data_IF_021690244958
#
_entry.id   IF_021690244958
#
_cell.length_a   1.000
_cell.length_b   1.000
_cell.length_c   1.000
_cell.angle_alpha   90.00
_cell.angle_beta   90.00
_cell.angle_gamma   90.00
#
_symmetry.space_group_name_H-M   'P 1'
#
loop_
_entity.id
_entity.type
_entity.pdbx_description
1 polymer ?
#
# COMPACT_ATOMS: atom_id res chain seq x y z
N UNK A 1 28.43 47.29 28.36
CA UNK A 1 29.72 46.92 28.25
C UNK A 1 29.88 46.15 29.57
N UNK A 2 30.70 44.72 29.50
CA UNK A 2 31.08 43.79 30.45
C UNK A 2 32.31 44.52 30.99
N UNK A 3 32.14 44.97 32.56
CA UNK A 3 32.90 45.00 33.44
C UNK A 3 33.44 44.31 34.06
N UNK A 4 33.20 42.94 34.17
CA UNK A 4 33.28 41.91 35.15
C UNK A 4 32.83 40.50 34.48
N UNK A 5 34.12 39.59 34.86
CA UNK A 5 33.51 37.87 34.28
C UNK A 5 34.05 37.12 35.45
N UNK A 6 33.43 36.50 35.79
CA UNK A 6 34.06 35.26 36.70
C UNK A 6 33.73 33.81 36.28
N UNK A 7 34.95 32.94 36.39
CA UNK A 7 34.67 31.97 35.87
C UNK A 7 35.52 31.47 36.90
N UNK A 8 34.48 29.85 36.99
CA UNK A 8 34.67 29.06 38.15
C UNK A 8 34.63 27.59 37.27
N UNK A 9 35.17 26.39 38.05
CA UNK A 9 34.73 24.76 37.84
C UNK A 9 34.35 24.83 36.36
N UNK A 10 35.15 24.98 35.54
CA UNK A 10 34.72 24.66 34.26
C UNK A 10 36.52 24.61 33.56
N UNK A 11 36.20 23.78 32.53
CA UNK A 11 37.56 23.34 31.68
C UNK A 11 38.92 23.31 32.58
N UNK A 12 39.88 24.78 32.37
CA UNK A 12 40.93 24.58 33.22
C UNK A 12 40.87 25.98 34.39
N UNK A 13 40.09 25.87 34.72
CA UNK A 13 39.09 26.68 35.76
C UNK A 13 38.76 25.62 37.16
N UNK A 14 39.44 26.02 38.55
CA UNK A 14 39.17 24.97 39.23
C UNK A 14 37.91 25.88 40.18
N UNK A 15 37.88 25.39 41.36
CA UNK A 15 36.66 25.73 42.27
C UNK A 15 37.43 27.52 42.75
N UNK A 16 38.59 27.14 42.88
CA UNK A 16 38.71 28.66 43.80
C UNK A 16 37.97 29.74 42.48
N UNK A 17 38.57 29.55 41.12
CA UNK A 17 37.94 30.51 39.94
C UNK A 17 38.96 31.40 39.86
N UNK A 18 38.22 32.39 38.79
CA UNK A 18 39.10 34.07 38.88
C UNK A 18 37.92 34.62 38.48
N UNK A 19 38.41 35.80 38.81
CA UNK A 19 37.58 37.11 38.47
C UNK A 19 38.69 37.89 37.35
N UNK A 20 37.85 38.76 36.50
CA UNK A 20 38.83 39.34 35.57
C UNK A 20 37.86 40.71 35.63
N UNK A 21 38.54 42.41 36.14
CA UNK A 21 38.07 43.45 35.23
C UNK A 21 38.13 43.80 34.50
N UNK A 22 37.53 44.34 33.43
CA UNK A 22 37.64 44.48 31.68
C UNK A 22 37.37 46.06 31.49
N UNK A 23 38.37 46.27 30.86
CA UNK A 23 38.41 47.96 30.03
C UNK A 23 38.07 47.69 28.82
N UNK A 24 37.58 48.81 28.27
CA UNK A 24 37.14 48.77 26.91
C UNK A 24 38.03 47.83 25.86
N UNK A 25 39.11 47.78 26.07
CA UNK A 25 40.05 46.99 25.25
C UNK A 25 41.07 46.34 26.01
N UNK A 26 41.04 44.89 25.69
CA UNK A 26 41.92 44.15 26.95
C UNK A 26 42.20 42.82 25.74
N UNK A 27 43.87 42.22 26.55
CA UNK A 27 44.49 41.59 25.41
C UNK A 27 44.45 40.32 26.81
N UNK A 28 44.11 39.02 26.01
CA UNK A 28 44.32 38.18 27.24
C UNK A 28 45.40 36.98 26.42
N UNK A 29 46.38 36.66 26.92
CA UNK A 29 47.81 35.76 26.78
C UNK A 29 48.06 34.77 27.24
N UNK A 30 48.27 33.71 26.93
CA UNK A 30 49.08 32.65 27.89
C UNK A 30 48.89 31.59 26.82
N UNK A 31 49.73 30.05 27.44
CA UNK A 31 50.27 29.15 26.93
C UNK A 31 48.90 28.52 26.33
N UNK A 32 48.70 26.74 25.62
CA UNK A 32 47.76 26.15 25.03
C UNK A 32 47.60 25.92 26.51
N UNK A 33 46.28 25.52 26.56
CA UNK A 33 45.40 24.64 27.85
C UNK A 33 45.19 25.79 29.11
N UNK A 34 45.51 27.21 28.68
CA UNK A 34 45.52 28.16 30.25
C UNK A 34 43.84 28.49 29.89
N UNK A 35 42.74 28.12 29.26
CA UNK A 35 41.61 28.17 29.73
C UNK A 35 40.73 29.86 28.83
N UNK A 36 42.10 30.33 27.52
CA UNK A 36 41.90 31.51 26.58
C UNK A 36 40.56 30.89 26.22
N UNK A 37 40.52 29.80 25.38
CA UNK A 37 39.31 29.47 24.52
C UNK A 37 38.02 29.41 25.83
N UNK A 38 37.92 29.04 26.76
CA UNK A 38 37.06 29.15 27.79
C UNK A 38 36.39 30.39 27.75
N UNK A 39 36.79 31.46 27.89
CA UNK A 39 36.50 32.64 28.07
C UNK A 39 35.81 32.83 26.82
N UNK A 40 36.07 32.90 25.91
CA UNK A 40 35.55 33.20 24.72
C UNK A 40 34.12 32.26 24.26
N UNK A 41 34.18 31.40 24.45
CA UNK A 41 33.03 30.05 24.65
C UNK A 41 32.21 30.66 25.91
N UNK A 42 32.69 31.19 26.96
CA UNK A 42 31.89 31.40 28.05
C UNK A 42 30.98 32.64 27.66
N UNK A 43 31.60 33.72 27.16
CA UNK A 43 31.05 34.89 26.11
C UNK A 43 29.89 34.53 25.00
N UNK A 44 30.37 33.31 24.48
CA UNK A 44 29.67 33.03 22.97
C UNK A 44 28.18 32.37 23.64
N UNK A 45 28.19 31.63 24.65
CA UNK A 45 27.25 30.84 24.85
C UNK A 45 27.16 30.51 26.43
N UNK A 46 26.82 31.50 27.25
CA UNK A 46 26.65 31.65 29.10
C UNK A 46 25.75 31.60 29.07
N UNK A 47 24.82 30.82 28.67
CA UNK A 47 23.42 29.85 29.11
C UNK A 47 23.37 28.35 28.53
N UNK A 48 25.02 27.38 28.28
CA UNK A 48 25.26 26.46 29.08
C UNK A 48 25.33 25.69 29.63
N UNK A 49 25.14 24.65 30.50
CA UNK A 49 24.84 23.95 31.33
C UNK A 49 26.45 24.21 32.17
N UNK A 50 27.54 24.24 31.04
CA UNK A 50 28.86 23.97 31.53
C UNK A 50 29.46 25.13 31.89
N UNK A 51 28.43 26.81 32.34
CA UNK A 51 29.16 27.38 32.93
C UNK A 51 28.20 28.18 33.68
N UNK A 52 27.14 27.02 34.75
CA UNK A 52 26.47 27.54 35.70
C UNK A 52 27.60 27.81 36.89
N UNK A 53 28.49 28.12 36.87
CA UNK A 53 29.20 28.59 37.72
C UNK A 53 29.99 29.60 37.30
N UNK A 54 29.69 30.47 36.20
CA UNK A 54 30.47 31.40 36.02
C UNK A 54 29.23 32.30 36.11
N UNK A 55 29.84 34.02 36.23
CA UNK A 55 28.97 35.26 36.01
C UNK A 55 29.63 36.14 34.92
N UNK A 56 29.17 36.81 34.37
CA UNK A 56 29.38 38.43 33.73
C UNK A 56 28.59 39.33 33.91
N UNK A 57 29.42 40.67 34.59
CA UNK A 57 28.56 41.57 35.20
C UNK A 57 28.82 42.81 33.82
N UNK A 58 27.61 43.26 33.52
CA UNK A 58 27.51 44.70 32.91
C UNK A 58 27.22 46.04 33.33
N UNK A 59 27.91 46.75 33.14
CA UNK A 59 27.79 48.08 33.37
C UNK A 59 26.16 48.39 33.96
N UNK A 60 26.05 48.94 35.32
CA UNK A 60 24.42 49.31 35.26
C UNK A 60 24.00 50.41 34.62
N UNK A 61 22.29 50.59 34.00
CA UNK A 61 21.57 51.04 33.48
C UNK A 61 21.74 50.73 31.80
N UNK A 62 22.39 49.82 31.52
CA UNK A 62 22.44 49.19 30.19
C UNK A 62 21.80 47.89 29.94
N UNK A 63 20.47 47.59 29.19
CA UNK A 63 19.79 46.38 28.98
C UNK A 63 20.42 46.26 27.60
N UNK A 64 21.01 44.53 27.51
CA UNK A 64 20.76 44.28 25.99
C UNK A 64 21.60 43.99 24.79
N UNK A 65 23.25 44.63 25.01
CA UNK A 65 23.78 45.03 24.15
C UNK A 65 23.76 43.44 23.40
N UNK A 66 23.86 43.27 22.09
CA UNK A 66 24.10 42.27 20.94
C UNK A 66 25.90 42.10 21.07
N UNK A 67 26.28 40.87 21.61
CA UNK A 67 27.53 40.02 21.93
C UNK A 67 27.70 39.33 20.61
N UNK A 68 29.01 39.90 19.99
CA UNK A 68 29.44 38.74 18.98
C UNK A 68 30.88 38.78 19.07
N UNK A 69 30.77 37.04 19.19
CA UNK A 69 31.94 36.34 19.65
C UNK A 69 32.64 35.69 18.40
N UNK A 70 34.07 36.60 17.57
CA UNK A 70 34.47 35.47 16.49
C UNK A 70 35.24 34.58 16.96
N UNK A 71 35.45 33.31 17.54
CA UNK A 71 36.16 32.47 17.54
C UNK A 71 36.33 30.85 16.94
N UNK A 72 37.10 30.14 16.85
CA UNK A 72 36.57 28.50 16.23
C UNK A 72 34.99 28.17 15.69
N UNK A 73 34.14 27.81 16.63
CA UNK A 73 33.14 27.77 16.66
C UNK A 73 32.23 28.23 16.12
N UNK A 74 32.43 29.57 15.94
CA UNK A 74 31.75 30.57 15.30
C UNK A 74 32.28 30.50 13.77
N UNK A 75 33.50 30.33 13.08
CA UNK A 75 33.92 30.15 12.29
C UNK A 75 33.26 28.58 11.42
N UNK A 76 33.30 27.27 12.26
CA UNK A 76 32.79 26.04 12.45
C UNK A 76 31.07 25.83 11.64
N UNK A 77 30.52 27.14 12.38
CA UNK A 77 29.17 27.05 12.24
C UNK A 77 28.69 28.05 11.18
N UNK A 78 29.50 29.09 10.43
CA UNK A 78 28.87 29.84 9.85
C UNK A 78 29.50 29.91 8.71
N UNK A 79 30.60 29.01 8.63
CA UNK A 79 31.74 28.80 7.12
C UNK A 79 31.73 26.96 7.16
N UNK A 80 30.68 26.57 6.29
CA UNK A 80 30.80 24.92 6.24
C UNK A 80 31.09 25.02 4.62
N UNK A 81 31.99 24.17 4.17
CA UNK A 81 32.05 24.06 2.86
C UNK A 81 31.54 23.41 2.77
N UNK A 82 29.96 23.54 2.24
CA UNK A 82 28.76 22.43 2.15
C UNK A 82 28.89 22.08 0.35
N UNK A 83 29.76 22.67 -0.38
CA UNK A 83 30.01 21.72 -1.63
C UNK A 83 31.51 21.85 -1.88
N UNK A 84 31.38 20.69 -2.78
CA UNK A 84 32.79 19.90 -3.85
C UNK A 84 33.07 20.64 -4.38
N UNK A 85 32.39 22.13 -4.89
CA UNK A 85 33.15 23.23 -5.55
C UNK A 85 33.65 23.91 -4.58
N UNK A 86 35.16 23.65 -4.65
CA UNK A 86 35.90 24.58 -3.70
C UNK A 86 36.22 26.12 -4.19
N UNK A 87 35.92 26.98 -3.38
CA UNK A 87 35.60 28.77 -3.35
C UNK A 87 34.24 29.01 -3.00
N UNK A 88 33.07 28.03 -3.08
CA UNK A 88 32.47 29.06 -2.23
C UNK A 88 31.81 28.94 -0.92
N UNK A 89 31.94 30.39 -0.52
CA UNK A 89 31.67 30.30 1.09
C UNK A 89 30.32 30.58 1.46
N UNK A 90 29.04 29.59 1.63
CA UNK A 90 27.89 29.58 2.23
C UNK A 90 28.18 30.59 3.56
N UNK A 91 27.55 31.63 3.68
CA UNK A 91 27.89 32.32 4.99
C UNK A 91 26.31 32.09 6.15
N UNK A 92 26.81 31.55 7.15
CA UNK A 92 25.38 31.87 8.43
C UNK A 92 24.65 30.37 8.72
N UNK A 93 24.96 29.95 9.66
CA UNK A 93 24.69 28.60 10.21
C UNK A 93 22.90 28.73 9.67
N UNK A 94 22.08 29.01 9.55
CA UNK A 94 20.76 29.29 8.84
C UNK A 94 20.59 28.58 7.13
N UNK A 95 21.80 29.07 6.51
CA UNK A 95 21.84 28.67 5.05
C UNK A 95 22.35 27.46 4.87
N UNK A 96 23.08 26.74 5.84
CA UNK A 96 24.03 25.97 5.79
C UNK A 96 22.65 24.47 6.30
N UNK A 97 21.99 24.77 7.29
CA UNK A 97 20.89 23.91 8.01
C UNK A 97 20.09 23.79 6.57
N UNK A 98 19.67 24.64 5.81
CA UNK A 98 18.20 24.90 4.67
C UNK A 98 18.99 24.09 3.62
N UNK A 99 19.96 24.18 3.53
CA UNK A 99 20.95 23.79 2.24
C UNK A 99 21.56 22.26 2.52
N UNK A 100 21.68 21.23 3.48
CA UNK A 100 21.49 20.11 4.19
C UNK A 100 20.11 19.53 3.85
N UNK A 101 19.04 20.61 4.31
CA UNK A 101 17.41 19.56 3.93
C UNK A 101 17.12 19.73 2.82
N UNK A 102 18.12 20.31 1.65
CA UNK A 102 17.17 20.23 0.58
C UNK A 102 17.91 19.62 0.07
N UNK A 103 19.30 19.12 0.23
CA UNK A 103 20.16 18.29 -0.42
C UNK A 103 19.48 16.28 0.14
N UNK A 104 18.89 16.60 1.26
CA UNK A 104 18.16 15.81 2.17
C UNK A 104 17.22 15.65 1.23
N UNK A 105 16.50 16.62 0.94
CA UNK A 105 14.85 16.34 0.09
C UNK A 105 15.00 15.76 -1.47
N UNK A 106 16.09 16.03 -1.96
CA UNK A 106 16.75 15.89 -3.12
C UNK A 106 16.90 13.96 -3.29
N UNK A 107 17.50 13.75 -2.73
CA UNK A 107 17.97 12.41 -2.43
C UNK A 107 16.82 11.19 -2.26
N UNK A 108 15.95 11.94 -1.14
CA UNK A 108 14.86 11.32 -0.92
C UNK A 108 13.72 11.34 -2.09
N UNK A 109 13.84 12.36 -2.87
CA UNK A 109 13.51 12.55 -3.90
C UNK A 109 13.36 11.66 -5.08
N UNK A 110 14.58 11.28 -5.54
CA UNK A 110 14.97 10.61 -6.36
C UNK A 110 15.00 8.76 -5.99
N UNK A 111 15.34 8.61 -4.59
CA UNK A 111 14.61 7.43 -4.17
C UNK A 111 13.58 6.64 -4.26
N UNK A 112 12.45 7.98 -4.21
CA UNK A 112 10.85 8.12 -4.74
C UNK A 112 10.58 7.52 -5.95
N UNK A 113 11.41 8.23 -6.76
CA UNK A 113 10.87 7.99 -8.39
C UNK A 113 11.93 6.45 -8.46
N UNK A 114 12.64 6.36 -8.59
CA UNK A 114 13.37 4.93 -8.51
C UNK A 114 12.30 3.47 -7.84
N UNK A 115 11.62 4.04 -6.89
CA UNK A 115 10.87 3.18 -5.93
C UNK A 115 9.77 3.39 -7.18
N UNK A 116 8.93 4.07 -7.41
CA UNK A 116 7.93 4.39 -8.72
C UNK A 116 8.13 3.44 -9.88
N UNK A 117 9.53 3.93 -10.39
CA UNK A 117 9.56 3.11 -11.87
C UNK A 117 9.49 1.71 -11.64
N UNK A 118 10.23 0.96 -10.49
CA UNK A 118 10.50 -0.18 -10.09
C UNK A 118 9.30 -1.11 -9.98
N UNK A 119 8.38 -0.48 -8.97
CA UNK A 119 6.95 -0.68 -8.87
C UNK A 119 6.02 -0.73 -10.33
N UNK A 120 6.31 0.21 -10.93
CA UNK A 120 5.16 0.28 -12.34
C UNK A 120 5.88 -1.10 -13.03
N UNK A 121 7.45 -1.31 -13.38
CA UNK A 121 7.41 -2.09 -14.31
C UNK A 121 7.02 -3.48 -13.61
N UNK A 122 6.75 -4.05 -12.29
CA UNK A 122 6.34 -4.58 -11.84
C UNK A 122 5.08 -4.85 -11.82
N UNK A 123 4.32 -4.16 -12.04
CA UNK A 123 2.91 -4.20 -12.41
C UNK A 123 2.94 -4.45 -13.88
N UNK A 124 3.29 -4.04 -14.86
CA UNK A 124 3.53 -4.08 -16.11
C UNK A 124 3.29 -5.54 -16.62
N UNK A 125 4.71 -6.41 -15.87
CA UNK A 125 4.85 -7.47 -16.02
C UNK A 125 4.03 -8.55 -15.31
N UNK A 126 3.29 -8.47 -13.92
CA UNK A 126 2.37 -9.19 -13.89
C UNK A 126 1.28 -8.73 -14.69
N UNK A 127 0.50 -8.29 -15.33
CA UNK A 127 -0.36 -7.68 -15.82
C UNK A 127 -0.45 -8.99 -17.53
N UNK A 128 1.21 -8.66 -17.75
CA UNK A 128 1.99 -9.63 -19.36
C UNK A 128 1.38 -11.03 -18.29
N UNK A 129 1.74 -11.01 -17.71
CA UNK A 129 1.43 -12.43 -17.01
C UNK A 129 0.50 -12.77 -16.70
N UNK A 130 -0.44 -12.46 -16.61
CA UNK A 130 -1.58 -12.95 -16.09
C UNK A 130 -2.91 -12.60 -17.72
N UNK A 131 -2.53 -12.20 -18.52
CA UNK A 131 -2.83 -11.70 -20.28
C UNK A 131 -2.58 -13.41 -20.88
N UNK A 132 -1.00 -13.71 -20.81
CA UNK A 132 -0.55 -15.28 -21.07
C UNK A 132 -0.99 -16.02 -20.46
N UNK A 133 -1.28 -16.07 -19.61
CA UNK A 133 -1.64 -17.58 -18.35
C UNK A 133 -3.66 -17.19 -18.91
N UNK A 134 -3.77 -16.29 -18.88
CA UNK A 134 -5.61 -15.99 -19.51
C UNK A 134 -5.91 -16.46 -20.43
N UNK A 135 -5.00 -16.13 -21.68
CA UNK A 135 -4.99 -16.34 -23.12
C UNK A 135 -5.19 -18.32 -22.86
N UNK A 136 -3.35 -18.86 -22.25
CA UNK A 136 -3.50 -19.90 -22.58
C UNK A 136 -4.06 -21.07 -21.90
N UNK A 137 -4.79 -20.42 -20.95
CA UNK A 137 -6.07 -20.99 -20.31
C UNK A 137 -7.24 -21.16 -21.08
N UNK A 138 -7.77 -20.16 -21.74
CA UNK A 138 -8.93 -20.40 -22.35
C UNK A 138 -8.77 -20.93 -24.07
N UNK A 139 -7.34 -21.15 -24.32
CA UNK A 139 -6.72 -21.65 -26.05
C UNK A 139 -7.18 -23.33 -24.96
N UNK A 140 -7.18 -23.83 -24.09
CA UNK A 140 -7.26 -25.31 -23.63
C UNK A 140 -8.50 -25.64 -23.52
N UNK A 141 -9.54 -24.55 -22.39
CA UNK A 141 -10.59 -24.67 -22.53
C UNK A 141 -11.16 -24.89 -24.16
N UNK A 142 -10.49 -24.19 -25.41
CA UNK A 142 -11.31 -23.94 -25.98
C UNK A 142 -10.98 -25.67 -27.21
N UNK A 143 -9.55 -25.62 -27.00
CA UNK A 143 -9.19 -27.29 -27.61
C UNK A 143 -10.00 -28.38 -26.93
N UNK A 144 -10.01 -28.22 -25.62
CA UNK A 144 -11.15 -29.12 -25.25
C UNK A 144 -12.49 -29.21 -26.08
N UNK A 145 -13.31 -28.39 -25.66
CA UNK A 145 -14.40 -27.92 -26.10
C UNK A 145 -14.24 -28.47 -27.91
N UNK A 146 -13.41 -28.12 -28.54
CA UNK A 146 -13.49 -28.24 -30.01
C UNK A 146 -13.58 -29.58 -30.44
N UNK A 147 -12.71 -30.58 -29.32
CA UNK A 147 -12.45 -32.24 -29.75
C UNK A 147 -13.78 -33.01 -29.14
N UNK A 148 -14.38 -32.20 -28.52
CA UNK A 148 -16.21 -32.74 -27.55
C UNK A 148 -17.27 -31.87 -28.76
N UNK A 149 -17.08 -31.38 -29.45
CA UNK A 149 -17.64 -30.49 -30.02
C UNK A 149 -19.01 -31.07 -30.94
N UNK A 150 -18.76 -32.54 -31.69
CA UNK A 150 -19.21 -32.73 -32.50
C UNK A 150 -20.60 -33.93 -32.26
N UNK A 151 -20.27 -34.13 -30.54
CA UNK A 151 -20.94 -35.26 -29.84
C UNK A 151 -21.81 -34.37 -28.91
N UNK A 152 -21.40 -33.18 -28.44
CA UNK A 152 -21.80 -32.47 -27.47
C UNK A 152 -22.47 -30.86 -28.20
N UNK A 153 -23.13 -31.21 -29.15
CA UNK A 153 -23.17 -29.79 -30.39
C UNK A 153 -24.51 -29.56 -29.76
N UNK A 154 -25.20 -29.68 -28.94
CA UNK A 154 -26.46 -29.15 -28.23
C UNK A 154 -26.55 -28.74 -26.71
N UNK A 155 -25.57 -28.90 -26.10
CA UNK A 155 -25.07 -28.93 -24.85
C UNK A 155 -24.41 -27.47 -25.11
N UNK A 156 -23.76 -26.99 -26.09
CA UNK A 156 -22.39 -26.35 -26.00
C UNK A 156 -23.78 -25.18 -26.82
N UNK A 157 -25.01 -25.02 -26.52
CA UNK A 157 -25.82 -23.89 -27.56
C UNK A 157 -25.18 -22.47 -26.43
N UNK A 158 -25.47 -21.31 -27.46
CA UNK A 158 -25.13 -20.08 -26.68
C UNK A 158 -23.70 -20.09 -26.35
N UNK A 159 -22.59 -21.15 -25.75
CA UNK A 159 -21.17 -20.64 -26.07
C UNK A 159 -20.25 -21.19 -27.14
N UNK A 160 -21.09 -21.57 -28.05
CA UNK A 160 -20.07 -22.35 -29.51
C UNK A 160 -19.16 -21.27 -30.16
N UNK A 161 -20.07 -20.23 -29.66
CA UNK A 161 -19.06 -18.95 -30.85
C UNK A 161 -18.25 -17.82 -30.02
N UNK A 162 -17.82 -17.91 -28.92
CA UNK A 162 -17.25 -16.75 -28.14
C UNK A 162 -16.10 -17.98 -26.81
N UNK A 163 -14.92 -18.22 -26.93
CA UNK A 163 -14.17 -18.04 -26.34
C UNK A 163 -13.72 -18.03 -25.03
N UNK A 164 -13.83 -16.82 -24.72
CA UNK A 164 -14.17 -16.12 -23.33
C UNK A 164 -15.48 -16.68 -22.29
N UNK A 165 -16.50 -16.76 -23.12
CA UNK A 165 -17.48 -17.13 -22.64
C UNK A 165 -17.78 -18.82 -22.09
N UNK A 166 -16.92 -19.04 -22.76
CA UNK A 166 -16.84 -20.65 -22.81
C UNK A 166 -15.91 -21.02 -21.38
N UNK A 167 -14.58 -20.24 -21.75
CA UNK A 167 -13.64 -20.54 -20.26
C UNK A 167 -14.43 -19.99 -19.21
N UNK A 168 -15.04 -18.80 -19.08
CA UNK A 168 -16.00 -17.86 -17.47
C UNK A 168 -16.61 -19.04 -17.63
N UNK A 169 -17.45 -20.00 -18.35
CA UNK A 169 -18.88 -21.27 -17.97
C UNK A 169 -17.77 -22.36 -17.22
N UNK A 170 -16.92 -22.69 -17.83
CA UNK A 170 -15.58 -23.47 -17.25
C UNK A 170 -15.30 -23.08 -16.14
N UNK A 171 -14.72 -22.17 -16.20
CA UNK A 171 -14.69 -21.57 -14.35
C UNK A 171 -15.84 -21.75 -13.30
N UNK A 172 -16.94 -21.25 -14.01
CA UNK A 172 -18.57 -21.22 -13.31
C UNK A 172 -18.41 -22.75 -12.75
N UNK A 173 -18.36 -23.70 -13.27
CA UNK A 173 -18.51 -24.55 -13.15
C UNK A 173 -17.86 -25.51 -12.21
N UNK A 174 -16.46 -25.23 -12.77
CA UNK A 174 -15.66 -26.08 -12.02
C UNK A 174 -15.38 -25.37 -10.02
N UNK A 175 -16.07 -24.35 -9.69
CA UNK A 175 -16.40 -23.59 -8.64
C UNK A 175 -18.11 -24.06 -7.88
N UNK A 176 -18.68 -24.26 -9.11
CA UNK A 176 -20.01 -24.63 -8.40
C UNK A 176 -21.03 -25.69 -8.76
N UNK A 177 -19.82 -26.70 -9.66
CA UNK A 177 -20.73 -27.77 -10.03
C UNK A 177 -20.32 -29.02 -9.31
N UNK A 178 -21.43 -29.34 -8.48
CA UNK A 178 -21.87 -30.51 -7.53
C UNK A 178 -22.40 -31.61 -7.86
N UNK A 179 -22.58 -31.38 -9.22
CA UNK A 179 -23.34 -32.64 -9.97
C UNK A 179 -22.21 -34.07 -10.11
N UNK A 180 -22.95 -35.24 -10.00
CA UNK A 180 -22.01 -36.42 -10.24
C UNK A 180 -21.18 -36.09 -11.68
N UNK A 181 -20.15 -36.94 -11.71
CA UNK A 181 -19.46 -36.72 -12.84
C UNK A 181 -19.53 -38.39 -13.36
N UNK A 182 -19.83 -38.67 -14.83
CA UNK A 182 -19.96 -39.47 -15.76
C UNK A 182 -18.93 -39.59 -16.79
N UNK A 183 -19.22 -40.78 -17.30
CA UNK A 183 -17.82 -41.49 -18.21
C UNK A 183 -18.10 -40.27 -19.27
N UNK A 184 -17.37 -40.48 -20.46
CA UNK A 184 -17.68 -39.87 -21.62
C UNK A 184 -18.65 -40.84 -22.21
N UNK A 185 -18.77 -42.23 -22.22
CA UNK A 185 -19.70 -43.27 -22.90
C UNK A 185 -20.74 -42.79 -22.16
N UNK A 186 -21.10 -42.64 -21.22
CA UNK A 186 -22.45 -42.25 -20.35
C UNK A 186 -22.95 -41.39 -20.86
N UNK A 187 -22.11 -40.21 -20.62
CA UNK A 187 -22.56 -39.07 -21.22
C UNK A 187 -23.25 -39.27 -23.30
N UNK A 188 -22.28 -39.81 -23.58
CA UNK A 188 -22.50 -39.71 -24.95
C UNK A 188 -23.83 -40.96 -25.18
N UNK A 189 -24.62 -41.71 -24.25
CA UNK A 189 -25.25 -42.81 -24.57
C UNK A 189 -26.94 -41.52 -23.89
N UNK A 190 -26.61 -40.88 -23.16
CA UNK A 190 -27.34 -39.79 -22.25
C UNK A 190 -27.91 -38.56 -24.07
N UNK A 191 -26.89 -38.16 -24.36
CA UNK A 191 -27.21 -37.23 -25.87
C UNK A 191 -27.69 -37.85 -26.66
N UNK A 192 -27.38 -38.99 -27.29
CA UNK A 192 -28.18 -39.91 -28.07
C UNK A 192 -29.64 -40.02 -27.63
N UNK A 193 -30.02 -40.85 -26.33
CA UNK A 193 -31.34 -40.85 -25.93
C UNK A 193 -32.18 -39.49 -25.92
N UNK A 194 -31.18 -38.67 -25.61
CA UNK A 194 -32.41 -37.49 -24.87
C UNK A 194 -32.47 -36.42 -26.52
N UNK A 195 -31.66 -36.36 -27.67
CA UNK A 195 -31.35 -35.48 -28.58
C UNK A 195 -31.66 -36.10 -30.06
N UNK A 196 -31.48 -37.19 -30.25
CA UNK A 196 -31.78 -37.96 -31.83
C UNK A 196 -32.80 -38.26 -31.92
N UNK A 197 -33.71 -38.93 -30.75
CA UNK A 197 -35.50 -38.87 -31.08
C UNK A 197 -36.28 -37.64 -31.00
N UNK A 198 -36.48 -37.74 -32.81
CA UNK A 198 -37.44 -36.63 -32.95
C UNK A 198 -38.91 -36.63 -31.66
N UNK A 199 -38.90 -35.36 -30.66
CA UNK A 199 -39.70 -35.79 -30.19
C UNK A 199 -40.95 -35.13 -30.74
N UNK A 200 -42.40 -36.56 -30.99
CA UNK A 200 -43.25 -36.61 -31.70
C UNK A 200 -44.09 -35.72 -30.32
N UNK A 201 -45.24 -34.71 -30.77
CA UNK A 201 -46.07 -34.17 -29.60
C UNK A 201 -47.56 -35.44 -29.59
N UNK A 202 -47.08 -36.14 -28.46
CA UNK A 202 -48.54 -37.02 -28.15
C UNK A 202 -49.41 -35.99 -27.84
N UNK A 203 -50.75 -36.35 -28.69
CA UNK A 203 -52.14 -35.71 -28.50
C UNK A 203 -52.40 -35.85 -27.53
N UNK A 204 -53.02 -34.69 -26.50
CA UNK A 204 -53.62 -34.80 -25.20
C UNK A 204 -54.72 -35.86 -25.59
N UNK A 205 -54.14 -36.53 -24.38
CA UNK A 205 -55.43 -37.83 -24.33
C UNK A 205 -56.93 -37.17 -23.95
N UNK A 206 -57.69 -37.27 -24.50
CA UNK A 206 -58.94 -36.68 -24.72
C UNK A 206 -59.44 -37.35 -23.20
N UNK A 207 -60.02 -36.10 -22.55
CA UNK A 207 -60.68 -36.09 -21.36
C UNK A 207 -61.92 -36.94 -21.63
N UNK A 208 -62.15 -38.12 -20.99
CA UNK A 208 -63.05 -39.08 -20.96
C UNK A 208 -64.21 -38.30 -20.41
N UNK A 209 -65.12 -37.86 -21.03
CA UNK A 209 -66.08 -37.36 -20.64
C UNK A 209 -67.38 -38.32 -20.02
N UNK A 210 -66.95 -38.57 -18.71
CA UNK A 210 -68.35 -39.48 -18.49
C UNK A 210 -69.82 -39.02 -18.15
N UNK A 211 -70.42 -39.43 -18.62
CA UNK A 211 -71.42 -39.32 -19.29
C UNK A 211 -72.71 -39.87 -18.43
N UNK A 212 -72.89 -39.29 -17.26
CA UNK A 212 -73.42 -40.16 -15.72
C UNK A 212 -75.08 -40.99 -16.28
N UNK A 213 -75.64 -40.09 -17.32
CA UNK A 213 -76.65 -40.19 -17.79
C UNK A 213 -77.45 -41.59 -17.99
N UNK A 214 -75.61 -42.37 -18.59
CA UNK A 214 -76.08 -43.61 -19.06
C UNK A 214 -76.37 -44.89 -18.33
N UNK A 215 -76.18 -44.49 -16.84
CA UNK A 215 -76.15 -45.20 -15.59
C UNK A 215 -77.79 -45.01 -15.29
N UNK A 216 -78.53 -44.18 -15.78
CA UNK A 216 -79.62 -43.61 -15.41
C UNK A 216 -80.94 -44.40 -16.30
N UNK A 217 -80.05 -45.09 -17.46
CA UNK A 217 -80.98 -46.27 -18.25
C UNK A 217 -81.30 -47.37 -17.37
N UNK A 218 -82.70 -47.54 -18.22
CA UNK A 218 -83.53 -48.92 -17.32
C UNK A 218 -82.99 -49.94 -17.34
N UNK A 219 -81.96 -50.47 -18.21
CA UNK A 219 -81.33 -51.55 -18.35
C UNK A 219 -80.46 -51.72 -17.51
N UNK A 220 -79.96 -50.79 -16.57
CA UNK A 220 -78.72 -50.84 -15.52
C UNK A 220 -79.71 -50.26 -13.87
N UNK A 221 -80.83 -49.84 -14.59
CA UNK A 221 -81.82 -50.12 -13.22
C UNK A 221 -82.69 -51.40 -12.98
N UNK A 222 -82.01 -52.66 -13.14
CA UNK A 222 -82.77 -53.71 -12.38
C UNK A 222 -83.25 -53.79 -11.39
N UNK A 223 -84.32 -52.93 -11.09
CA UNK A 223 -85.06 -53.52 -9.91
C UNK A 223 -85.09 -54.54 -9.93
N UNK A 224 -83.92 -55.75 -8.96
CA UNK A 224 -84.19 -57.04 -8.51
C UNK A 224 -85.44 -56.91 -6.89
N UNK A 225 -86.54 -56.99 -7.65
CA UNK A 225 -87.48 -57.48 -6.22
C UNK A 225 -87.05 -58.60 -6.19
N UNK A 226 -86.92 -58.55 -4.54
CA UNK A 226 -86.37 -60.09 -4.37
C UNK A 226 -87.74 -60.90 -3.96
N UNK A 227 -87.91 -61.81 -4.92
CA UNK A 227 -89.48 -62.87 -4.55
C UNK A 227 -88.80 -63.54 -3.63
N UNK A 228 -89.51 -63.96 -2.66
CA UNK A 228 -90.61 -64.03 -1.62
C UNK A 228 -89.72 -65.90 -1.33
N UNK A 229 -90.01 -66.24 -0.02
CA UNK A 229 -90.42 -67.22 0.45
C UNK A 229 -90.01 -67.13 2.10
N UNK A 230 -91.15 -67.00 3.22
CA UNK A 230 -92.29 -67.69 3.32
C UNK A 230 -93.89 -67.21 4.00
#
# INVERSE_FOLDING_TARGET
MIEKIRIKEVASYDSTGIEVNLNKINYIYGSNGTGKTTISELLRNSVNQKFSSCNIEWKQGSPDFDLFVYNRNFVQENFSIHNDIKGIFTLGKESTEILALIDGKLKDAEKHQDRIGSLENNINQKKEQLEILKTNFTNHCWDLKQKYDENFKVAFTGLRNNREKFMEKCLSEAENNNSELYTYEELNRRVESVFKNSRVKIRSIPEIQYDGSLEEQSIFNLNYSPFIVS
#
